data_IF_285448305822
#
_entry.id   IF_285448305822
#
_cell.length_a   1.000
_cell.length_b   1.000
_cell.length_c   1.000
_cell.angle_alpha   90.00
_cell.angle_beta   90.00
_cell.angle_gamma   90.00
#
_symmetry.space_group_name_H-M   'P 1'
#
loop_
_entity.id
_entity.type
_entity.pdbx_description
1 polymer ?
#
# COMPACT_ATOMS: atom_id res chain seq x y z
N UNK A 1 11.48 20.35 21.84
CA UNK A 1 12.84 20.80 21.10
C UNK A 1 12.06 21.84 20.47
N UNK A 2 12.33 23.53 20.11
CA UNK A 2 11.81 24.29 18.75
C UNK A 2 12.54 24.20 17.93
N UNK A 3 12.17 23.75 16.64
CA UNK A 3 12.98 23.96 15.08
C UNK A 3 12.56 25.26 14.56
N UNK A 4 13.11 26.20 14.45
CA UNK A 4 12.55 27.37 13.56
C UNK A 4 13.64 27.61 12.40
N UNK A 5 12.45 27.25 11.15
CA UNK A 5 13.17 26.95 10.02
C UNK A 5 12.99 28.77 9.39
N UNK A 6 13.72 29.21 8.91
CA UNK A 6 13.86 30.42 8.47
C UNK A 6 13.39 30.43 6.75
N UNK A 7 11.91 30.76 6.79
CA UNK A 7 11.17 30.94 5.64
C UNK A 7 11.59 32.01 5.03
N UNK A 8 11.95 31.87 3.79
CA UNK A 8 11.75 33.30 2.95
C UNK A 8 11.24 34.76 2.86
N UNK A 9 9.80 33.74 3.47
CA UNK A 9 8.74 34.53 3.79
C UNK A 9 8.15 34.61 4.60
N UNK A 10 7.76 35.97 5.03
CA UNK A 10 7.56 36.79 6.08
C UNK A 10 6.60 36.09 7.34
N UNK A 11 6.58 34.51 7.13
CA UNK A 11 5.40 33.72 8.23
C UNK A 11 6.36 32.60 9.15
N UNK A 12 6.14 32.37 10.08
CA UNK A 12 7.16 32.04 10.84
C UNK A 12 5.77 30.56 11.53
N UNK A 13 5.98 29.46 11.10
CA UNK A 13 5.35 28.38 11.01
C UNK A 13 6.42 26.91 12.21
N UNK A 14 5.35 27.11 13.34
CA UNK A 14 5.91 26.13 14.35
C UNK A 14 5.17 25.05 14.70
N UNK A 15 5.52 23.69 14.64
CA UNK A 15 5.04 22.31 14.65
C UNK A 15 5.55 22.31 16.31
N UNK A 16 4.25 21.76 17.22
CA UNK A 16 4.38 21.71 18.39
C UNK A 16 3.88 20.04 18.67
N UNK A 17 5.28 19.49 19.22
CA UNK A 17 5.41 17.71 19.36
C UNK A 17 6.13 17.14 18.48
N UNK A 18 5.71 15.56 18.79
CA UNK A 18 6.86 14.76 17.55
C UNK A 18 5.55 14.38 16.96
N UNK A 19 3.92 14.22 16.70
CA UNK A 19 2.96 13.27 16.29
C UNK A 19 1.47 14.67 16.47
N UNK A 20 0.76 13.80 15.72
CA UNK A 20 -0.59 13.96 15.70
C UNK A 20 -1.67 12.80 15.43
N UNK A 21 -2.70 12.20 16.13
CA UNK A 21 -3.35 11.67 16.11
C UNK A 21 -4.61 11.44 15.86
N UNK A 22 -5.53 10.81 14.40
CA UNK A 22 -6.57 11.28 14.17
C UNK A 22 -7.64 9.70 14.39
N UNK A 23 -8.72 9.83 14.79
CA UNK A 23 -9.38 8.92 14.56
C UNK A 23 -10.38 9.45 13.28
N UNK A 24 -10.25 8.01 12.60
CA UNK A 24 -10.86 7.68 10.88
C UNK A 24 -11.80 7.01 11.32
N UNK A 25 -12.68 7.41 10.57
CA UNK A 25 -13.51 6.79 10.18
C UNK A 25 -14.51 6.45 8.53
N UNK A 26 -14.23 5.99 7.47
CA UNK A 26 -14.27 6.17 5.97
C UNK A 26 -15.00 4.55 5.57
N UNK A 27 -16.45 5.31 5.04
CA UNK A 27 -17.52 4.99 4.36
C UNK A 27 -16.75 4.28 2.73
N UNK A 28 -17.53 3.19 2.12
CA UNK A 28 -17.06 3.33 0.95
C UNK A 28 -18.11 2.32 0.14
N UNK A 29 -19.01 2.96 -0.77
CA UNK A 29 -20.08 2.50 -1.31
C UNK A 29 -19.51 1.47 -2.66
N UNK A 30 -19.49 0.43 -2.46
CA UNK A 30 -19.70 -0.98 -4.19
C UNK A 30 -20.78 -1.00 -4.45
N UNK A 31 -20.90 -1.09 -5.83
CA UNK A 31 -21.57 -1.61 -6.57
C UNK A 31 -20.87 -1.99 -7.62
N UNK A 32 -21.61 -3.49 -7.64
CA UNK A 32 -21.54 -4.09 -8.82
C UNK A 32 -22.26 -4.43 -10.17
N UNK A 33 -22.30 -3.57 -11.23
CA UNK A 33 -23.86 -3.11 -12.16
C UNK A 33 -23.80 -4.07 -12.85
N UNK A 34 -22.85 -5.62 -13.13
CA UNK A 34 -22.46 -6.63 -14.32
C UNK A 34 -23.77 -7.90 -13.80
N UNK A 35 -23.63 -8.68 -14.54
CA UNK A 35 -24.34 -9.48 -14.60
C UNK A 35 -23.27 -10.90 -14.03
N UNK A 36 -22.28 -10.39 -13.84
CA UNK A 36 -21.23 -11.69 -13.49
C UNK A 36 -20.67 -11.09 -12.32
N UNK A 37 -19.63 -11.83 -11.47
CA UNK A 37 -19.04 -11.43 -10.17
C UNK A 37 -17.86 -10.81 -10.49
N UNK A 38 -18.09 -9.52 -9.73
CA UNK A 38 -16.37 -8.69 -10.40
C UNK A 38 -15.23 -8.76 -8.81
N UNK A 39 -14.39 -8.70 -8.45
CA UNK A 39 -13.55 -8.20 -7.97
C UNK A 39 -13.29 -6.76 -7.80
N UNK A 40 -13.52 -6.07 -7.31
CA UNK A 40 -13.04 -4.71 -6.44
C UNK A 40 -11.94 -4.66 -5.75
N UNK A 41 -11.31 -3.62 -5.80
CA UNK A 41 -10.73 -3.54 -4.57
C UNK A 41 -10.37 -1.92 -4.11
N UNK A 42 -10.47 -1.50 -2.05
CA UNK A 42 -10.53 -0.36 -2.29
C UNK A 42 -9.41 -0.28 -1.26
N UNK A 43 -8.70 1.23 -1.27
CA UNK A 43 -7.68 1.68 -0.53
C UNK A 43 -7.98 2.09 0.76
N UNK A 44 -7.49 1.77 1.61
CA UNK A 44 -7.07 2.22 3.22
C UNK A 44 -6.38 2.57 3.26
N UNK A 45 -5.96 3.71 4.23
CA UNK A 45 -4.99 4.44 4.69
C UNK A 45 -3.48 2.99 4.81
N UNK A 46 -2.58 3.56 3.97
CA UNK A 46 -1.88 3.21 4.01
C UNK A 46 -0.11 3.26 5.46
N UNK A 47 0.52 2.59 5.51
CA UNK A 47 1.76 2.90 6.08
C UNK A 47 2.58 3.91 5.19
N UNK A 48 3.40 4.47 5.76
CA UNK A 48 4.27 5.68 5.28
C UNK A 48 5.43 6.07 6.35
N UNK A 49 6.38 6.29 5.09
CA UNK A 49 7.70 7.13 6.53
C UNK A 49 6.98 8.09 7.33
N UNK A 50 6.13 8.62 6.87
CA UNK A 50 5.25 9.67 7.98
C UNK A 50 3.82 9.57 8.77
N UNK A 51 3.42 8.57 8.32
CA UNK A 51 1.88 7.72 9.04
C UNK A 51 2.27 6.32 8.95
N UNK A 52 1.63 6.01 10.13
CA UNK A 52 0.77 4.58 10.94
C UNK A 52 0.07 4.61 10.80
N UNK A 53 -0.81 3.34 11.11
CA UNK A 53 -2.51 2.78 11.05
C UNK A 53 -2.66 1.73 11.82
N UNK A 54 -3.72 2.19 12.75
CA UNK A 54 -4.35 1.30 14.06
C UNK A 54 -5.35 1.14 13.59
N UNK A 55 -5.66 0.07 12.88
CA UNK A 55 -6.78 -0.88 12.14
C UNK A 55 -7.48 -0.82 13.64
N UNK A 56 -8.63 -0.47 14.11
CA UNK A 56 -9.83 -0.93 14.90
C UNK A 56 -10.47 -2.03 14.31
N UNK A 57 -11.57 -1.46 12.78
CA UNK A 57 -12.28 -2.22 12.28
C UNK A 57 -12.21 -2.16 10.68
N UNK A 58 -12.45 -3.12 9.95
CA UNK A 58 -12.95 -3.04 9.05
C UNK A 58 -14.65 -4.06 9.01
N UNK A 59 -15.48 -3.09 8.24
CA UNK A 59 -16.57 -4.01 8.08
C UNK A 59 -17.83 -3.61 6.77
N UNK A 60 -18.14 -4.61 6.04
CA UNK A 60 -17.56 -6.24 6.18
C UNK A 60 -16.12 -6.24 5.99
N UNK A 61 -15.49 -7.40 6.58
CA UNK A 61 -14.36 -8.29 6.54
C UNK A 61 -13.59 -8.30 4.74
N UNK A 62 -12.68 -7.60 4.09
CA UNK A 62 -12.22 -7.57 2.69
C UNK A 62 -12.04 -9.47 2.50
N UNK A 63 -12.36 -9.66 1.61
CA UNK A 63 -12.18 -11.62 1.22
C UNK A 63 -10.53 -11.46 1.19
N UNK A 64 -9.58 -10.53 0.76
CA UNK A 64 -8.21 -10.86 1.21
C UNK A 64 -7.64 -9.11 1.11
N UNK A 65 -6.59 -8.96 1.72
CA UNK A 65 -5.70 -7.98 2.13
C UNK A 65 -4.16 -7.96 1.37
N UNK A 66 -4.22 -6.88 0.45
CA UNK A 66 -2.82 -6.88 -0.66
C UNK A 66 -2.33 -5.53 -0.09
N UNK A 67 -0.73 -5.21 -0.66
CA UNK A 67 -0.10 -4.58 -0.71
C UNK A 67 0.35 -4.15 -1.65
N UNK A 68 0.28 -3.13 -2.57
CA UNK A 68 0.08 -3.21 -4.25
C UNK A 68 1.86 -2.65 -4.54
N UNK A 69 2.01 -2.32 -5.53
CA UNK A 69 3.73 -1.51 -5.71
C UNK A 69 3.72 -0.46 -6.02
N UNK A 70 2.95 0.72 -5.43
CA UNK A 70 3.11 1.99 -4.89
C UNK A 70 2.96 1.86 -3.30
N UNK A 71 2.29 0.36 -3.06
CA UNK A 71 2.74 0.46 -1.05
C UNK A 71 1.34 0.71 -0.98
N UNK A 72 0.07 1.06 -1.60
CA UNK A 72 -1.24 0.57 -0.97
C UNK A 72 -1.57 -0.12 0.11
N UNK A 73 -2.06 0.04 0.88
CA UNK A 73 -3.48 -1.04 1.81
C UNK A 73 -4.81 -1.04 1.01
N UNK A 74 -4.89 -2.14 0.43
CA UNK A 74 -5.90 -2.61 -0.41
C UNK A 74 -7.07 -3.53 0.79
N UNK A 75 -7.97 -3.30 0.53
CA UNK A 75 -9.16 -4.63 0.53
C UNK A 75 -9.83 -4.89 -0.57
N UNK A 76 -9.34 -6.36 -0.56
CA UNK A 76 -10.15 -6.66 -1.85
C UNK A 76 -11.57 -7.54 -1.79
N UNK A 77 -12.51 -6.97 -2.35
CA UNK A 77 -13.81 -7.84 -2.10
C UNK A 77 -14.54 -8.21 -3.64
N UNK A 78 -15.20 -9.36 -3.45
CA UNK A 78 -16.16 -10.15 -4.10
C UNK A 78 -17.33 -9.55 -4.18
N UNK A 79 -17.89 -9.08 -5.13
CA UNK A 79 -18.86 -8.50 -5.49
C UNK A 79 -20.40 -9.75 -6.03
N UNK A 80 -21.36 -10.21 -6.12
CA UNK A 80 -22.16 -11.04 -6.31
C UNK A 80 -22.68 -10.07 -7.88
N UNK A 81 -23.50 -10.46 -8.75
CA UNK A 81 -24.20 -9.49 -9.89
C UNK A 81 -24.91 -8.76 -9.12
N UNK A 82 -24.96 -7.61 -9.26
CA UNK A 82 -26.12 -6.26 -9.15
C UNK A 82 -25.83 -6.24 -7.78
N UNK A 83 -24.94 -6.72 -6.95
CA UNK A 83 -24.81 -6.63 -4.93
C UNK A 83 -24.47 -4.96 -5.36
N UNK A 84 -24.84 -4.57 -3.95
CA UNK A 84 -24.45 -3.56 -3.16
C UNK A 84 -23.52 -3.78 -2.11
N UNK A 85 -22.44 -3.04 -1.54
CA UNK A 85 -21.99 -3.12 -0.58
C UNK A 85 -21.58 -1.99 0.31
N UNK A 86 -21.27 -1.86 1.43
CA UNK A 86 -21.54 -0.48 2.00
C UNK A 86 -20.02 -1.13 2.84
N UNK A 87 -19.05 -0.52 2.97
CA UNK A 87 -17.39 -0.79 4.06
C UNK A 87 -16.99 0.14 4.52
N UNK A 88 -16.91 0.00 5.91
CA UNK A 88 -16.71 0.60 6.73
C UNK A 88 -15.55 0.31 7.43
N UNK A 89 -14.42 1.16 7.62
CA UNK A 89 -13.05 1.69 7.90
C UNK A 89 -13.11 2.55 9.22
N UNK A 90 -12.59 1.88 10.36
CA UNK A 90 -12.62 2.61 11.51
C UNK A 90 -10.79 2.40 12.20
N UNK A 91 -10.47 3.23 12.29
CA UNK A 91 -8.67 2.98 13.14
C UNK A 91 -8.35 4.11 13.27
N UNK A 92 -7.15 4.42 13.55
CA UNK A 92 -6.60 5.99 14.32
C UNK A 92 -5.24 6.08 12.84
N UNK A 93 -4.90 7.48 12.86
CA UNK A 93 -3.95 7.30 11.74
C UNK A 93 -2.83 8.03 12.99
N UNK A 94 -1.89 8.34 12.95
CA UNK A 94 -0.71 8.67 13.58
C UNK A 94 0.49 9.45 12.42
N UNK A 95 0.65 10.95 12.27
CA UNK A 95 1.08 11.24 12.06
C UNK A 95 2.61 11.73 12.34
N UNK A 96 4.07 11.66 11.89
CA UNK A 96 4.55 11.88 12.27
C UNK A 96 5.67 12.85 12.22
N UNK A 97 6.24 14.14 12.99
CA UNK A 97 7.20 15.00 12.47
C UNK A 97 8.67 14.76 11.36
N UNK A 98 8.72 13.29 12.33
CA UNK A 98 9.90 13.24 11.27
C UNK A 98 9.53 11.30 11.00
N UNK A 99 10.36 11.32 10.11
CA UNK A 99 10.47 10.21 9.21
C UNK A 99 10.79 8.69 10.11
N UNK A 100 9.89 7.47 9.81
CA UNK A 100 10.10 6.22 10.90
C UNK A 100 11.39 5.66 10.16
N UNK A 101 12.11 5.72 11.31
CA UNK A 101 13.06 4.71 10.28
C UNK A 101 13.18 3.23 10.46
N UNK A 102 12.14 2.19 10.81
CA UNK A 102 12.03 1.00 10.62
C UNK A 102 11.32 1.38 9.14
N UNK A 103 10.51 2.18 8.85
CA UNK A 103 10.18 2.21 7.04
C UNK A 103 11.21 2.52 6.04
N UNK A 104 12.14 2.89 6.37
CA UNK A 104 13.07 3.42 5.66
C UNK A 104 13.87 2.02 4.61
N UNK A 105 14.01 1.33 5.21
CA UNK A 105 14.74 -0.31 4.47
C UNK A 105 13.46 -0.81 3.30
N UNK A 106 11.85 -0.69 3.64
CA UNK A 106 11.35 -1.00 3.16
C UNK A 106 11.09 0.06 2.06
N UNK A 107 11.22 0.97 2.15
CA UNK A 107 10.28 2.34 0.89
C UNK A 107 11.49 2.05 0.40
N UNK A 108 13.09 1.79 0.30
CA UNK A 108 14.17 1.65 -0.49
C UNK A 108 14.07 0.37 -1.29
N UNK A 109 13.52 -0.62 -0.67
CA UNK A 109 13.09 -1.73 -1.77
C UNK A 109 12.14 -1.54 -2.86
N UNK A 110 11.13 -1.06 -2.01
CA UNK A 110 9.68 -0.82 -3.08
C UNK A 110 9.90 0.26 -4.26
N UNK A 111 10.99 1.28 -3.48
CA UNK A 111 11.49 2.41 -4.61
C UNK A 111 12.02 1.17 -6.17
N UNK A 112 12.76 0.59 -5.55
CA UNK A 112 14.09 -0.21 -6.64
C UNK A 112 12.97 -0.98 -7.27
N UNK A 113 11.55 -1.43 -7.25
CA UNK A 113 10.90 -1.98 -8.07
C UNK A 113 9.68 -1.16 -8.68
N UNK A 114 9.77 0.33 -8.21
CA UNK A 114 8.65 1.02 -8.91
C UNK A 114 9.50 2.28 -10.23
N UNK A 115 10.82 2.80 -10.03
CA UNK A 115 11.80 3.66 -10.44
C UNK A 115 11.50 3.27 -12.19
N UNK A 116 11.00 2.16 -12.69
CA UNK A 116 11.00 1.93 -14.00
C UNK A 116 9.51 2.62 -14.69
N UNK A 117 8.34 3.03 -13.42
CA UNK A 117 7.55 3.78 -14.12
C UNK A 117 7.41 5.14 -13.22
N UNK A 118 7.84 5.02 -12.31
CA UNK A 118 8.12 6.31 -11.92
C UNK A 118 8.26 7.71 -12.41
N UNK A 119 9.27 7.30 -13.78
CA UNK A 119 9.38 8.41 -14.66
C UNK A 119 8.52 8.43 -16.05
N UNK A 120 7.76 7.29 -15.97
CA UNK A 120 6.86 6.85 -17.24
C UNK A 120 6.08 8.41 -17.20
N UNK A 121 5.76 8.98 -18.17
CA UNK A 121 4.31 9.85 -18.50
C UNK A 121 2.97 8.79 -18.45
N UNK A 122 2.14 9.44 -17.67
CA UNK A 122 0.80 9.02 -17.50
C UNK A 122 -0.59 9.73 -17.65
N UNK A 123 -1.69 9.36 -17.72
CA UNK A 123 -2.81 9.85 -18.30
C UNK A 123 -3.02 11.99 -17.91
N UNK A 124 -2.94 12.21 -16.61
CA UNK A 124 -2.91 13.57 -16.33
C UNK A 124 -1.18 14.07 -15.84
N UNK A 125 -0.34 13.26 -15.57
CA UNK A 125 1.03 13.83 -16.10
C UNK A 125 1.86 13.64 -17.26
N UNK A 126 0.80 13.37 -18.19
CA UNK A 126 1.61 13.67 -19.71
C UNK A 126 1.86 15.10 -19.92
N UNK A 127 3.16 15.25 -20.53
CA UNK A 127 4.10 16.52 -20.99
C UNK A 127 4.36 16.91 -22.18
N UNK A 128 3.48 16.70 -23.23
CA UNK A 128 3.70 16.41 -24.81
C UNK A 128 3.66 18.50 -24.97
N UNK A 129 2.96 19.44 -24.11
CA UNK A 129 2.91 20.69 -25.12
C UNK A 129 4.26 21.56 -25.30
N UNK A 130 4.54 21.73 -26.77
CA UNK A 130 5.59 22.51 -26.99
C UNK A 130 6.20 23.63 -25.98
N UNK A 131 5.21 24.39 -25.35
CA UNK A 131 5.40 25.52 -24.79
C UNK A 131 5.41 25.25 -23.47
N UNK A 132 5.12 24.36 -22.53
CA UNK A 132 5.09 23.81 -21.53
C UNK A 132 6.77 23.01 -21.58
N UNK A 133 7.36 22.84 -22.12
CA UNK A 133 8.43 22.21 -22.52
C UNK A 133 9.57 22.98 -22.55
N UNK A 134 9.11 23.94 -23.41
CA UNK A 134 9.74 24.80 -23.46
C UNK A 134 10.21 26.05 -22.31
N UNK A 135 9.03 26.10 -21.16
CA UNK A 135 9.32 26.55 -19.82
C UNK A 135 10.08 26.12 -19.06
N UNK A 136 10.27 24.89 -19.22
CA UNK A 136 10.99 23.56 -18.92
C UNK A 136 12.20 23.49 -18.68
N UNK A 137 12.88 24.21 -19.96
CA UNK A 137 14.52 24.14 -20.01
C UNK A 137 15.18 24.90 -19.64
N UNK A 138 14.79 25.99 -18.49
CA UNK A 138 15.05 26.14 -17.13
C UNK A 138 15.64 25.56 -15.93
N UNK A 139 14.42 24.50 -15.51
CA UNK A 139 14.15 23.85 -14.57
C UNK A 139 14.85 22.72 -14.28
N UNK A 140 15.71 22.76 -13.25
CA UNK A 140 16.41 21.56 -13.17
C UNK A 140 16.55 20.95 -11.79
N UNK A 141 15.94 21.45 -11.24
CA UNK A 141 16.16 20.55 -9.29
C UNK A 141 14.53 20.65 -9.14
N UNK A 142 14.51 19.69 -7.85
CA UNK A 142 13.06 19.51 -7.22
C UNK A 142 12.51 20.96 -6.98
N UNK A 143 13.59 22.15 -6.48
CA UNK A 143 13.24 23.18 -5.96
C UNK A 143 12.44 24.24 -7.11
N UNK A 144 13.31 24.00 -8.23
CA UNK A 144 12.82 24.88 -9.88
C UNK A 144 11.32 24.32 -9.58
N UNK A 145 11.52 22.95 -9.92
CA UNK A 145 9.64 22.36 -10.12
C UNK A 145 8.83 22.97 -9.15
N UNK A 146 9.08 23.26 -7.95
CA UNK A 146 8.27 23.34 -7.11
C UNK A 146 7.24 24.88 -7.56
N UNK A 147 8.65 25.76 -7.56
CA UNK A 147 8.69 27.34 -7.80
C UNK A 147 7.72 27.06 -9.06
N UNK A 148 7.86 26.77 -10.29
CA UNK A 148 7.73 27.07 -11.32
C UNK A 148 6.22 26.50 -11.12
N UNK A 149 5.78 25.59 -10.82
CA UNK A 149 4.27 25.47 -10.49
C UNK A 149 3.44 26.31 -9.69
N UNK A 150 4.33 26.76 -8.50
CA UNK A 150 3.35 28.14 -7.54
C UNK A 150 3.22 29.10 -8.48
N UNK A 151 4.60 29.61 -9.21
CA UNK A 151 5.00 30.63 -9.71
C UNK A 151 3.83 30.67 -11.43
N UNK A 152 3.37 29.40 -11.66
CA UNK A 152 2.37 29.62 -12.75
C UNK A 152 0.97 29.08 -12.58
N UNK A 153 0.66 28.66 -11.68
CA UNK A 153 -1.13 28.18 -10.85
C UNK A 153 -1.76 28.95 -10.09
N UNK A 154 -2.32 29.17 -10.78
CA UNK A 154 -3.43 30.08 -9.55
C UNK A 154 -4.77 29.80 -8.92
N UNK A 155 -5.04 29.31 -8.26
CA UNK A 155 -5.91 28.17 -7.22
C UNK A 155 -7.42 28.91 -7.67
N UNK A 156 -8.17 28.16 -7.49
CA UNK A 156 -9.41 28.05 -8.42
C UNK A 156 -10.56 28.03 -7.36
N UNK A 157 -10.78 29.01 -6.34
CA UNK A 157 -12.03 28.58 -5.37
C UNK A 157 -13.69 28.54 -6.20
N UNK A 158 -12.98 28.97 -7.29
CA UNK A 158 -14.95 28.49 -7.88
C UNK A 158 -15.08 27.11 -8.90
N UNK A 159 -13.95 26.64 -8.66
CA UNK A 159 -13.70 24.86 -9.11
C UNK A 159 -13.89 24.33 -7.57
N UNK A 160 -13.75 24.87 -6.55
CA UNK A 160 -13.72 24.03 -5.10
C UNK A 160 -15.34 23.61 -4.95
N UNK A 161 -15.55 22.37 -4.47
CA UNK A 161 -16.38 21.75 -3.90
C UNK A 161 -17.48 20.87 -5.09
N UNK A 162 -17.12 21.53 -6.28
CA UNK A 162 -18.14 21.31 -7.55
C UNK A 162 -17.03 19.77 -7.86
N UNK A 163 -17.97 18.79 -8.49
CA UNK A 163 -16.78 17.83 -9.04
C UNK A 163 -17.20 18.15 -10.41
N UNK A 164 -15.85 18.61 -10.50
CA UNK A 164 -15.36 19.49 -11.36
C UNK A 164 -14.28 18.02 -11.89
N UNK A 165 -14.33 17.77 -13.45
CA UNK A 165 -13.11 17.21 -14.23
C UNK A 165 -11.91 17.54 -14.09
N UNK A 166 -11.12 16.30 -13.73
CA UNK A 166 -9.35 16.42 -13.29
C UNK A 166 -9.08 16.82 -14.65
N UNK A 167 -8.04 18.06 -15.05
CA UNK A 167 -7.65 18.50 -15.89
C UNK A 167 -5.97 17.58 -16.59
N UNK A 168 -5.49 17.43 -15.40
CA UNK A 168 -4.42 16.94 -15.41
C UNK A 168 -2.68 18.41 -16.27
N UNK A 169 -1.83 17.89 -16.41
CA UNK A 169 -1.07 18.96 -16.24
C UNK A 169 -0.21 19.93 -17.38
N UNK A 170 -1.13 19.61 -18.38
CA UNK A 170 -1.03 20.01 -19.82
C UNK A 170 -1.55 21.68 -19.87
N UNK A 171 -3.34 20.58 -19.20
CA UNK A 171 -4.84 21.50 -19.16
C UNK A 171 -4.21 22.69 -17.87
N UNK A 172 -4.00 22.33 -17.06
CA UNK A 172 -3.50 23.13 -15.80
C UNK A 172 -2.57 24.35 -16.49
N UNK A 173 -1.57 23.72 -17.43
CA UNK A 173 -0.52 24.74 -17.72
C UNK A 173 -1.09 26.22 -18.59
N UNK A 174 -2.10 25.52 -19.18
CA UNK A 174 -2.71 25.98 -20.22
C UNK A 174 -3.63 27.09 -19.55
N UNK A 175 -4.70 26.73 -18.71
CA UNK A 175 -5.45 27.36 -17.82
C UNK A 175 -5.18 27.61 -16.73
N UNK A 176 -4.26 28.21 -16.01
CA UNK A 176 -3.56 28.02 -14.88
C UNK A 176 -4.71 28.71 -13.44
N UNK A 177 -5.82 29.45 -14.01
CA UNK A 177 -7.00 30.47 -13.03
C UNK A 177 -7.54 29.23 -12.86
N UNK A 178 -7.89 27.92 -13.40
CA UNK A 178 -8.87 26.71 -13.74
C UNK A 178 -8.46 25.65 -12.46
N UNK A 179 -6.78 25.75 -11.51
CA UNK A 179 -5.95 24.91 -10.86
C UNK A 179 -6.75 24.76 -9.63
N UNK A 180 -7.04 23.30 -9.19
CA UNK A 180 -7.18 23.05 -7.93
C UNK A 180 -5.91 21.99 -7.31
N UNK A 181 -5.53 21.27 -5.99
CA UNK A 181 -4.99 20.74 -5.60
C UNK A 181 -4.39 19.57 -6.52
N UNK A 182 -5.43 19.17 -7.48
CA UNK A 182 -5.34 17.87 -8.27
C UNK A 182 -4.10 18.59 -9.44
N UNK A 183 -4.29 19.79 -9.86
CA UNK A 183 -3.97 20.11 -10.88
C UNK A 183 -2.65 20.60 -10.53
N UNK A 184 -2.44 21.72 -9.63
CA UNK A 184 -0.93 21.85 -9.15
C UNK A 184 0.08 20.21 -8.96
N UNK A 185 -0.54 18.89 -8.37
CA UNK A 185 -0.14 17.87 -8.25
C UNK A 185 0.59 17.18 -9.62
N UNK A 186 -0.40 17.08 -10.79
CA UNK A 186 -0.41 17.35 -12.18
C UNK A 186 0.65 17.66 -12.30
N UNK A 187 0.81 18.96 -12.33
CA UNK A 187 1.48 19.95 -13.00
C UNK A 187 3.35 19.70 -12.05
N UNK A 188 3.20 19.73 -11.39
CA UNK A 188 4.59 18.88 -10.93
C UNK A 188 4.61 17.94 -10.73
N UNK A 189 3.94 16.60 -10.62
CA UNK A 189 4.80 14.91 -11.16
C UNK A 189 4.88 15.25 -12.57
N UNK A 190 4.22 15.98 -13.43
CA UNK A 190 4.31 15.96 -15.46
C UNK A 190 5.65 16.20 -15.25
N UNK A 191 6.32 17.65 -15.01
CA UNK A 191 7.23 18.55 -14.70
C UNK A 191 8.52 18.01 -14.26
N UNK A 192 8.35 17.12 -12.80
CA UNK A 192 9.38 16.20 -12.34
C UNK A 192 9.96 15.16 -13.41
N UNK A 193 8.69 14.43 -13.95
CA UNK A 193 9.23 13.09 -14.38
C UNK A 193 9.86 13.27 -15.63
N UNK A 194 9.16 14.32 -16.22
CA UNK A 194 10.07 15.23 -17.57
C UNK A 194 11.57 15.62 -17.41
N UNK A 195 11.95 16.04 -16.28
CA UNK A 195 13.27 16.52 -15.55
C UNK A 195 13.77 15.23 -14.86
N UNK A 196 13.54 14.08 -15.38
CA UNK A 196 14.25 12.71 -14.47
C UNK A 196 13.97 12.43 -13.30
N UNK A 197 13.17 13.23 -12.35
CA UNK A 197 13.21 13.42 -11.23
C UNK A 197 11.45 12.28 -10.79
N UNK A 198 11.98 11.30 -9.62
CA UNK A 198 11.17 10.36 -9.68
C UNK A 198 9.93 11.13 -8.71
N UNK A 199 8.39 10.90 -9.01
CA UNK A 199 7.29 11.47 -8.56
C UNK A 199 6.32 10.42 -8.40
N UNK A 200 5.10 11.04 -7.46
CA UNK A 200 3.98 10.42 -7.00
C UNK A 200 3.06 11.17 -6.38
N UNK A 201 2.01 10.43 -6.69
CA UNK A 201 0.92 11.93 -5.93
C UNK A 201 0.37 10.81 -4.90
N UNK A 202 0.20 11.94 -3.65
CA UNK A 202 -1.10 11.13 -3.08
C UNK A 202 -2.16 11.60 -2.91
N UNK A 203 -2.94 11.04 -2.29
CA UNK A 203 -4.25 11.77 -2.54
C UNK A 203 -4.93 10.75 -0.82
N UNK A 204 -5.28 12.17 -0.35
CA UNK A 204 -5.73 11.89 0.99
C UNK A 204 -6.74 13.06 1.34
N UNK A 205 -6.78 13.33 3.20
CA UNK A 205 -7.42 14.19 3.60
C UNK A 205 -6.31 15.34 3.99
N UNK A 206 -6.49 16.53 3.86
CA UNK A 206 -5.80 17.83 4.51
C UNK A 206 -6.67 18.35 5.57
N UNK A 207 -5.98 18.29 6.61
CA UNK A 207 -6.85 18.89 7.91
C UNK A 207 -6.40 20.16 8.01
N UNK A 208 -7.57 20.90 7.91
CA UNK A 208 -7.48 22.48 8.00
C UNK A 208 -8.66 23.14 8.85
N UNK A 209 -8.48 24.48 9.38
CA UNK A 209 -9.05 25.24 9.99
C UNK A 209 -9.47 26.52 9.66
N UNK A 210 -8.94 26.47 8.08
CA UNK A 210 -8.99 27.92 7.50
C UNK A 210 -8.72 27.29 6.12
N UNK A 211 -10.05 26.90 5.80
CA UNK A 211 -10.41 26.83 4.64
C UNK A 211 -10.03 27.81 3.14
N UNK A 212 -9.63 28.79 3.62
CA UNK A 212 -9.03 29.99 2.94
C UNK A 212 -7.67 29.97 2.32
N UNK A 213 -6.88 29.86 3.20
CA UNK A 213 -5.39 29.30 3.72
C UNK A 213 -5.03 28.15 3.11
N UNK A 214 -5.89 27.07 3.45
CA UNK A 214 -5.36 25.49 3.49
C UNK A 214 -6.57 24.91 2.49
N UNK A 215 -7.06 25.31 1.74
CA UNK A 215 -8.25 24.70 0.57
C UNK A 215 -8.51 23.08 0.73
N UNK A 216 -9.62 22.99 0.78
CA UNK A 216 -9.73 21.48 0.81
C UNK A 216 -11.66 21.51 0.17
N UNK A 217 -11.61 20.31 -0.13
CA UNK A 217 -12.96 20.43 -0.87
C UNK A 217 -14.24 20.42 0.20
N UNK A 218 -15.33 21.27 -0.12
CA UNK A 218 -16.19 21.63 0.89
C UNK A 218 -17.65 20.76 0.83
N UNK A 219 -18.16 20.66 -0.51
CA UNK A 219 -18.78 19.76 -0.87
C UNK A 219 -18.77 18.22 -0.43
N UNK A 220 -19.15 17.31 0.18
CA UNK A 220 -19.25 15.81 0.67
C UNK A 220 -18.02 15.47 1.15
N UNK A 221 -16.76 15.10 1.13
CA UNK A 221 -15.73 14.51 1.60
C UNK A 221 -14.79 15.80 1.04
N UNK A 222 -14.14 15.74 2.35
CA UNK A 222 -12.77 16.98 2.28
C UNK A 222 -11.59 15.93 1.46
N UNK A 223 -10.94 16.06 0.62
CA UNK A 223 -10.12 15.62 0.06
C UNK A 223 -8.61 16.48 -0.51
N UNK A 224 -7.51 16.19 -0.28
CA UNK A 224 -6.74 16.79 -0.82
C UNK A 224 -5.38 15.84 -1.80
N UNK A 225 -4.94 16.40 -2.75
CA UNK A 225 -3.84 16.00 -3.32
C UNK A 225 -2.58 16.29 -3.05
N UNK A 226 -1.55 15.71 -3.11
CA UNK A 226 -0.32 16.67 -2.72
C UNK A 226 0.88 15.33 -3.61
N UNK A 227 1.81 16.34 -3.91
CA UNK A 227 2.83 15.86 -4.37
C UNK A 227 4.13 14.92 -3.61
N UNK A 228 4.90 13.62 -3.78
CA UNK A 228 5.99 13.49 -3.27
C UNK A 228 7.38 13.10 -4.22
N UNK A 229 8.12 13.60 -3.97
CA UNK A 229 9.60 13.03 -5.07
C UNK A 229 10.33 12.34 -3.98
N UNK A 230 11.11 11.16 -4.70
CA UNK A 230 12.21 10.70 -4.20
C UNK A 230 13.43 10.99 -4.11
N UNK A 231 14.32 11.52 -2.96
CA UNK A 231 15.61 11.94 -2.94
C UNK A 231 16.51 10.91 -3.10
N UNK A 232 16.97 10.74 -3.87
CA UNK A 232 18.11 10.15 -4.28
C UNK A 232 19.71 10.01 -3.25
N UNK A 233 19.50 10.82 -2.61
CA UNK A 233 20.51 11.47 -1.87
C UNK A 233 20.63 10.87 -0.34
N UNK A 234 19.18 11.18 0.04
CA UNK A 234 18.65 10.65 1.45
C UNK A 234 17.72 9.28 1.03
N UNK A 235 17.62 8.91 -0.21
CA UNK A 235 16.79 7.38 -0.27
C UNK A 235 15.68 7.16 0.20
N UNK A 236 14.86 8.73 0.14
CA UNK A 236 13.34 8.80 0.92
C UNK A 236 12.61 9.77 0.18
N UNK A 237 11.01 9.48 0.25
CA UNK A 237 9.86 9.80 -0.39
C UNK A 237 9.74 11.68 0.57
N UNK A 238 10.09 12.48 -0.62
CA UNK A 238 10.01 14.07 0.13
C UNK A 238 8.41 14.04 0.09
N UNK A 239 7.55 14.54 1.17
CA UNK A 239 6.38 15.32 0.69
C UNK A 239 6.53 16.78 0.70
N UNK A 240 5.90 17.18 -0.45
CA UNK A 240 5.64 18.89 -0.98
C UNK A 240 4.15 19.07 -0.51
N UNK A 241 3.87 20.33 -1.26
CA UNK A 241 2.35 20.73 -1.53
C UNK A 241 2.55 22.51 -2.05
N UNK A 242 2.80 22.64 -3.04
CA UNK A 242 2.56 23.76 -3.68
C UNK A 242 1.49 24.14 -3.92
N UNK A 243 0.02 23.48 -3.90
CA UNK A 243 -1.22 24.11 -3.30
C UNK A 243 -1.10 25.09 -2.18
N UNK A 244 -1.04 24.36 -0.69
CA UNK A 244 -0.92 25.23 0.58
C UNK A 244 0.08 25.97 0.40
N UNK A 245 1.31 25.60 -0.41
CA UNK A 245 2.49 27.10 -0.19
C UNK A 245 2.09 28.52 -1.18
N UNK A 246 1.25 27.94 -2.37
CA UNK A 246 0.76 29.18 -3.27
C UNK A 246 -0.33 29.56 -2.11
N UNK A 247 -1.62 28.95 -1.54
CA UNK A 247 -2.88 29.55 -1.03
C UNK A 247 -2.34 29.78 0.72
N UNK A 248 -1.45 29.41 1.17
CA UNK A 248 -0.69 30.26 2.61
C UNK A 248 0.39 30.80 2.39
N UNK A 249 1.06 30.94 1.51
CA UNK A 249 2.32 31.48 1.91
C UNK A 249 3.47 30.96 2.72
N UNK A 250 3.09 29.35 3.41
CA UNK A 250 4.15 28.57 3.74
C UNK A 250 4.92 27.55 3.11
N UNK A 251 6.18 27.39 3.47
CA UNK A 251 7.19 26.79 2.94
C UNK A 251 6.80 25.52 3.28
N UNK A 252 6.22 24.59 2.30
CA UNK A 252 5.82 23.24 1.87
C UNK A 252 6.61 22.73 1.20
N UNK A 253 7.95 23.06 0.88
CA UNK A 253 9.25 22.39 -0.29
C UNK A 253 10.01 22.19 1.14
N UNK A 254 10.33 22.83 2.28
CA UNK A 254 11.18 22.13 2.81
C UNK A 254 10.66 21.91 4.36
N UNK A 255 9.18 22.12 4.14
CA UNK A 255 8.54 21.68 5.91
C UNK A 255 7.62 20.87 5.59
N UNK A 256 7.22 20.26 6.12
CA UNK A 256 6.07 19.17 5.98
C UNK A 256 4.76 19.67 7.76
N UNK A 257 3.85 19.80 7.84
CA UNK A 257 2.95 19.65 8.87
C UNK A 257 2.19 18.46 9.08
N UNK A 258 1.74 18.05 9.99
CA UNK A 258 1.01 17.01 11.21
C UNK A 258 -0.27 17.16 10.20
N UNK A 259 -0.62 17.26 9.15
CA UNK A 259 -2.29 17.63 8.78
C UNK A 259 -2.16 16.98 7.49
N UNK A 260 -1.39 16.06 7.27
CA UNK A 260 -1.73 15.50 5.74
C UNK A 260 -1.88 13.98 5.90
N UNK A 261 -2.85 12.95 6.02
CA UNK A 261 -3.59 11.98 5.86
C UNK A 261 -3.18 11.26 4.92
N UNK A 262 -2.38 10.28 4.39
CA UNK A 262 -2.45 9.46 3.23
C UNK A 262 -3.47 8.60 3.30
N UNK A 263 -4.31 8.43 1.99
CA UNK A 263 -5.36 7.81 1.67
C UNK A 263 -4.73 6.66 0.37
N UNK A 264 -4.17 7.12 -0.54
CA UNK A 264 -3.77 6.38 -1.77
C UNK A 264 -2.56 6.84 -2.33
N UNK A 265 -2.03 6.26 -2.78
CA UNK A 265 -0.74 6.63 -3.36
C UNK A 265 -0.51 5.93 -4.76
N UNK A 266 -0.18 6.86 -5.35
CA UNK A 266 -0.23 7.03 -7.19
C UNK A 266 1.24 7.23 -7.87
N UNK A 267 1.44 5.84 -8.23
CA UNK A 267 2.70 6.08 -8.64
C UNK A 267 2.73 5.76 -10.21
N UNK A 268 2.24 4.39 -10.10
CA UNK A 268 2.06 3.58 -11.45
C UNK A 268 0.73 4.31 -12.46
N UNK A 269 -0.51 4.42 -11.45
CA UNK A 269 -1.61 5.18 -12.44
C UNK A 269 -2.32 6.47 -11.48
N UNK A 270 -2.26 7.09 -12.60
CA UNK A 270 -2.62 8.59 -11.55
C UNK A 270 -4.05 8.59 -12.02
N UNK A 271 -4.88 7.56 -11.64
CA UNK A 271 -6.45 7.30 -11.49
C UNK A 271 -6.55 6.04 -10.12
N UNK A 272 -5.66 5.06 -10.23
CA UNK A 272 -6.26 3.88 -9.49
C UNK A 272 -4.67 3.63 -8.18
N UNK A 273 -5.27 3.44 -7.00
CA UNK A 273 -6.84 3.00 -6.52
C UNK A 273 -7.32 4.69 -6.16
N UNK A 274 -8.71 4.31 -5.93
CA UNK A 274 -9.32 5.68 -5.76
C UNK A 274 -9.45 5.71 -4.20
N UNK A 275 -9.14 6.94 -3.82
CA UNK A 275 -8.85 7.06 -2.36
C UNK A 275 -10.44 7.04 -1.36
N UNK A 276 -10.44 6.69 -0.37
CA UNK A 276 -11.82 7.20 0.48
C UNK A 276 -12.55 8.56 0.29
N UNK A 277 -13.50 8.14 0.11
CA UNK A 277 -14.69 9.58 -0.38
C UNK A 277 -14.47 9.67 -2.09
N UNK A 278 -14.35 8.61 -2.71
CA UNK A 278 -14.40 9.20 -3.87
C UNK A 278 -15.19 7.73 -4.41
N UNK A 279 -15.78 6.29 -3.92
CA UNK A 279 -16.46 5.87 -3.64
C UNK A 279 -18.36 6.22 -3.53
N UNK A 280 -18.77 7.60 -3.97
CA UNK A 280 -19.90 8.11 -3.68
C UNK A 280 -21.24 7.04 -4.45
N UNK A 281 -22.65 7.70 -4.21
CA UNK A 281 -23.47 7.58 -4.91
C UNK A 281 -24.45 8.68 -4.29
N UNK A 282 -24.47 10.07 -4.70
CA UNK A 282 -24.78 11.49 -3.85
C UNK A 282 -24.15 11.90 -3.24
N UNK A 283 -24.73 13.19 -1.91
CA UNK A 283 -23.87 13.99 -1.64
C UNK A 283 -23.54 13.18 -0.07
N UNK A 284 -23.34 12.09 0.57
CA UNK A 284 -23.27 11.87 1.68
C UNK A 284 -21.72 12.08 2.01
N UNK A 285 -21.27 12.51 3.34
CA UNK A 285 -20.29 12.43 3.84
C UNK A 285 -19.85 11.06 3.88
N UNK A 286 -18.39 10.77 3.71
CA UNK A 286 -17.91 9.40 3.95
C UNK A 286 -16.84 9.53 4.21
N UNK A 287 -15.98 10.49 4.58
CA UNK A 287 -14.74 10.40 5.47
C UNK A 287 -15.15 11.30 6.97
N UNK A 288 -14.41 10.64 7.73
CA UNK A 288 -14.94 11.42 9.12
C UNK A 288 -13.01 11.11 9.96
N UNK A 289 -12.48 12.20 9.96
CA UNK A 289 -11.39 12.80 10.38
C UNK A 289 -11.20 13.49 11.50
N UNK A 290 -10.83 13.04 12.83
CA UNK A 290 -10.95 14.41 14.04
C UNK A 290 -9.91 13.94 14.83
N UNK A 291 -9.13 15.14 15.41
CA UNK A 291 -8.07 15.30 16.06
C UNK A 291 -8.32 14.28 17.39
N UNK A 292 -7.55 13.49 17.82
CA UNK A 292 -7.61 12.86 19.19
C UNK A 292 -6.11 12.91 20.22
N UNK A 293 -6.38 12.63 21.41
CA UNK A 293 -4.81 12.45 22.33
C UNK A 293 -5.20 11.51 22.90
N UNK A 294 -6.29 10.57 22.58
CA UNK A 294 -6.13 8.67 22.92
C UNK A 294 -5.59 8.13 22.18
N UNK A 295 -4.11 7.75 22.71
CA UNK A 295 -3.31 7.03 21.91
C UNK A 295 -3.80 5.21 21.77
N UNK A 296 -3.57 4.65 20.70
CA UNK A 296 -4.13 3.36 20.25
C UNK A 296 -3.12 2.27 20.96
N UNK A 297 -4.09 1.55 21.08
CA UNK A 297 -3.54 0.14 21.14
C UNK A 297 -2.56 -0.57 20.45
N UNK A 298 -1.55 -0.78 21.00
CA UNK A 298 -0.64 -1.25 19.71
C UNK A 298 -0.90 -2.80 20.03
N UNK A 299 -1.09 -3.71 18.79
CA UNK A 299 -1.26 -4.80 19.24
C UNK A 299 -0.51 -6.01 17.92
N UNK A 300 0.30 -6.09 18.16
CA UNK A 300 1.03 -7.15 17.18
C UNK A 300 1.12 -8.89 16.98
N UNK A 301 0.73 -9.32 16.51
CA UNK A 301 -0.11 -10.46 16.76
C UNK A 301 0.29 -11.43 15.03
N UNK A 302 0.86 -12.65 14.96
CA UNK A 302 0.70 -13.33 13.93
C UNK A 302 -0.12 -14.67 13.92
N UNK A 303 -0.48 -15.49 12.96
CA UNK A 303 -1.19 -16.71 12.82
C UNK A 303 0.01 -17.76 11.63
N UNK A 304 0.11 -18.64 12.25
CA UNK A 304 1.38 -19.09 10.96
C UNK A 304 0.05 -20.32 10.70
N UNK A 305 0.21 -20.69 9.33
CA UNK A 305 -0.29 -21.67 8.72
C UNK A 305 1.03 -22.54 7.84
N UNK A 306 0.85 -23.93 7.55
CA UNK A 306 1.70 -24.55 7.25
C UNK A 306 1.16 -25.06 5.58
N UNK A 307 1.99 -25.07 4.87
CA UNK A 307 0.95 -25.92 3.76
C UNK A 307 2.20 -26.65 3.12
N UNK A 308 2.37 -27.62 3.80
CA UNK A 308 3.37 -28.99 3.80
C UNK A 308 2.84 -30.05 3.93
N UNK A 309 3.16 -31.69 3.45
CA UNK A 309 3.24 -32.79 3.66
C UNK A 309 3.49 -32.91 5.28
N UNK A 310 3.38 -33.62 5.96
CA UNK A 310 3.67 -34.22 7.05
C UNK A 310 4.73 -35.65 6.78
N UNK A 311 4.78 -35.81 5.65
CA UNK A 311 5.59 -36.73 5.39
C UNK A 311 6.67 -35.93 4.18
N UNK A 312 8.19 -36.82 4.50
CA UNK A 312 8.84 -35.96 3.47
C UNK A 312 9.80 -37.05 2.75
N UNK A 313 10.46 -37.16 1.58
CA UNK A 313 10.98 -38.50 0.76
C UNK A 313 12.57 -38.14 1.58
N UNK A 314 12.94 -39.13 1.66
CA UNK A 314 14.61 -38.84 2.35
C UNK A 314 15.12 -38.99 0.83
N UNK A 315 16.40 -37.87 1.18
CA UNK A 315 17.13 -37.55 0.10
C UNK A 315 16.74 -36.91 -1.23
N UNK A 316 15.39 -36.53 -1.40
CA UNK A 316 14.52 -35.96 -2.25
C UNK A 316 14.18 -34.33 -1.59
N UNK A 317 14.24 -33.51 -2.49
CA UNK A 317 14.35 -31.48 -2.12
C UNK A 317 12.69 -31.82 -2.12
N UNK A 318 12.11 -31.68 -0.52
CA UNK A 318 10.77 -31.04 -0.04
C UNK A 318 9.95 -29.87 -0.30
N UNK A 319 8.89 -29.59 -1.49
CA UNK A 319 8.84 -28.00 -1.14
C UNK A 319 7.56 -27.91 -0.15
N UNK A 320 7.08 -27.05 0.47
CA UNK A 320 5.97 -26.25 1.39
C UNK A 320 5.48 -24.81 1.33
N UNK A 321 4.93 -24.46 2.00
CA UNK A 321 4.40 -23.05 2.13
C UNK A 321 4.69 -22.43 2.85
N UNK A 322 5.10 -21.67 4.04
CA UNK A 322 4.71 -20.99 5.40
C UNK A 322 3.79 -19.66 5.29
N UNK A 323 2.41 -19.75 5.28
CA UNK A 323 1.70 -18.65 5.50
C UNK A 323 1.72 -18.24 6.82
N UNK A 324 2.03 -16.76 6.30
CA UNK A 324 2.00 -16.11 7.76
C UNK A 324 0.68 -14.79 7.63
N UNK A 325 0.09 -14.47 8.87
CA UNK A 325 -1.35 -13.99 8.70
C UNK A 325 -1.04 -13.29 9.84
N UNK A 326 -0.57 -11.79 9.72
CA UNK A 326 -1.24 -10.63 10.48
C UNK A 326 -2.09 -10.46 11.20
N UNK A 327 -2.66 -11.24 12.22
CA UNK A 327 -3.85 -10.78 13.16
C UNK A 327 -4.04 -9.88 14.05
N UNK A 328 -2.97 -8.65 14.36
CA UNK A 328 -3.02 -7.54 15.08
C UNK A 328 -3.80 -6.42 14.31
N UNK A 329 -3.31 -5.75 15.09
CA UNK A 329 -4.11 -3.65 14.44
C UNK A 329 -3.30 -3.19 13.63
N UNK A 330 -1.87 -3.26 13.95
CA UNK A 330 -1.13 -2.56 12.89
C UNK A 330 -0.20 -3.44 11.95
N UNK A 331 0.65 -2.74 11.26
CA UNK A 331 2.20 -2.85 10.43
C UNK A 331 2.91 -4.07 11.63
N UNK A 332 2.79 -4.92 10.85
CA UNK A 332 3.98 -5.44 11.85
C UNK A 332 6.04 -5.43 10.43
N UNK A 333 6.34 -4.85 11.21
CA UNK A 333 7.83 -4.35 10.15
C UNK A 333 9.08 -5.16 10.45
N UNK A 334 9.94 -5.56 9.52
CA UNK A 334 11.42 -5.85 9.56
C UNK A 334 11.42 -6.97 10.10
N UNK A 335 10.53 -7.74 10.45
CA UNK A 335 10.85 -8.88 11.52
C UNK A 335 11.29 -9.81 10.67
N UNK A 336 12.12 -10.84 11.42
CA UNK A 336 13.34 -12.19 10.65
C UNK A 336 12.09 -13.14 10.62
N UNK A 337 12.20 -14.04 9.59
CA UNK A 337 11.60 -15.41 9.60
C UNK A 337 13.37 -16.06 9.61
N UNK A 338 12.80 -16.99 10.57
CA UNK A 338 14.34 -17.93 11.01
C UNK A 338 13.36 -19.53 11.26
N UNK A 339 14.23 -20.23 9.58
CA UNK A 339 14.37 -22.16 9.50
C UNK A 339 15.37 -22.71 10.49
N UNK A 340 15.60 -23.22 10.93
CA UNK A 340 16.56 -23.91 11.50
C UNK A 340 16.29 -25.57 11.87
N UNK A 341 17.08 -26.47 11.78
CA UNK A 341 16.92 -27.92 11.62
C UNK A 341 18.53 -28.52 12.02
N UNK A 342 18.56 -28.89 12.63
CA UNK A 342 20.06 -30.18 12.67
C UNK A 342 19.78 -31.55 11.47
N UNK A 343 18.66 -31.95 11.23
CA UNK A 343 18.53 -32.77 10.13
C UNK A 343 18.26 -32.29 8.88
N UNK A 344 17.82 -31.27 8.49
CA UNK A 344 17.07 -30.79 7.42
C UNK A 344 18.39 -29.79 6.93
N UNK A 345 18.61 -29.45 5.83
CA UNK A 345 18.76 -28.60 5.00
C UNK A 345 17.96 -27.71 4.57
N UNK A 346 17.32 -26.58 5.03
CA UNK A 346 16.15 -25.53 4.44
C UNK A 346 16.76 -24.16 3.85
N UNK A 347 15.68 -24.24 2.85
CA UNK A 347 15.85 -23.04 2.22
C UNK A 347 14.61 -21.99 1.93
N UNK A 348 14.33 -20.60 2.51
CA UNK A 348 15.73 -19.79 3.05
C UNK A 348 15.27 -20.10 4.34
N UNK A 349 16.82 -20.20 4.78
CA UNK A 349 17.38 -20.48 6.35
C UNK A 349 16.80 -19.12 7.31
N UNK A 350 17.12 -18.19 6.61
CA UNK A 350 16.75 -16.43 7.11
C UNK A 350 16.15 -15.72 5.91
N UNK A 351 15.21 -15.28 6.19
CA UNK A 351 14.29 -14.20 5.72
C UNK A 351 13.90 -12.72 6.11
N UNK A 352 14.06 -11.75 6.14
CA UNK A 352 13.64 -10.38 6.73
C UNK A 352 11.85 -10.12 5.91
N UNK A 353 10.79 -10.46 6.92
CA UNK A 353 9.73 -9.87 6.08
C UNK A 353 9.72 -8.49 6.25
N UNK A 354 9.60 -7.72 5.72
CA UNK A 354 9.98 -6.33 5.93
C UNK A 354 8.09 -5.30 6.28
N UNK A 355 6.97 -6.06 5.50
CA UNK A 355 5.83 -5.03 6.04
C UNK A 355 4.98 -6.29 5.72
N UNK A 356 4.05 -6.45 6.66
CA UNK A 356 2.32 -7.07 6.74
C UNK A 356 1.60 -6.32 7.17
N UNK A 357 0.89 -5.98 6.26
CA UNK A 357 -0.70 -5.04 6.92
C UNK A 357 -1.51 -5.98 7.77
N UNK A 358 -2.40 -5.31 8.15
CA UNK A 358 -3.29 -5.89 9.42
C UNK A 358 -4.36 -7.02 8.49
N UNK A 359 -4.44 -7.94 8.79
CA UNK A 359 -5.16 -9.26 8.13
C UNK A 359 -4.50 -9.71 6.96
N UNK A 360 -3.87 -9.27 6.38
CA UNK A 360 -2.37 -9.21 5.25
C UNK A 360 -2.02 -11.23 5.79
N UNK A 361 -2.28 -11.65 4.42
CA UNK A 361 -1.41 -13.27 4.40
C UNK A 361 -0.46 -12.78 3.78
N UNK A 362 0.64 -13.32 3.43
CA UNK A 362 1.79 -13.45 3.04
C UNK A 362 2.45 -14.90 2.70
N UNK A 363 2.85 -15.47 1.96
CA UNK A 363 2.99 -16.95 1.27
C UNK A 363 4.71 -16.80 1.33
N UNK A 364 5.66 -17.71 1.73
CA UNK A 364 6.38 -18.07 1.79
C UNK A 364 7.19 -19.01 1.77
N UNK A 365 7.80 -19.46 0.00
CA UNK A 365 7.98 -20.67 -0.25
C UNK A 365 9.05 -21.16 0.54
N UNK A 366 9.39 -22.83 0.69
CA UNK A 366 10.65 -22.85 1.21
C UNK A 366 10.96 -24.10 0.90
N UNK A 367 11.83 -24.77 0.63
CA UNK A 367 12.40 -26.04 0.54
C UNK A 367 13.60 -27.12 1.63
N UNK A 368 13.28 -27.86 1.75
CA UNK A 368 14.03 -28.85 2.39
C UNK A 368 14.38 -29.91 2.39
N UNK A 369 15.77 -30.63 1.84
CA UNK A 369 16.36 -32.02 2.46
C UNK A 369 16.90 -32.57 3.39
N UNK A 370 17.11 -34.01 3.37
CA UNK A 370 17.79 -34.86 4.66
C UNK A 370 18.87 -34.69 4.46
N UNK A 371 19.86 -34.26 5.48
CA UNK A 371 20.94 -34.13 5.69
C UNK A 371 21.76 -35.18 5.52
N UNK A 372 21.26 -36.40 6.40
CA UNK A 372 21.83 -37.45 6.08
C UNK A 372 20.79 -38.26 6.07
N UNK A 373 21.04 -39.64 5.59
CA UNK A 373 19.94 -40.98 5.03
C UNK A 373 19.25 -41.31 6.86
N UNK A 374 19.31 -41.24 7.80
CA UNK A 374 18.51 -42.49 8.98
C UNK A 374 18.75 -41.04 9.94
N UNK A 375 17.57 -40.61 10.20
CA UNK A 375 17.40 -39.72 10.90
C UNK A 375 15.59 -40.34 11.26
N UNK A 376 15.14 -40.78 12.55
CA UNK A 376 14.00 -41.32 12.84
C UNK A 376 12.71 -40.17 12.79
N UNK A 377 12.80 -39.09 13.09
CA UNK A 377 11.60 -37.73 13.31
C UNK A 377 12.56 -36.30 12.67
N UNK A 378 12.82 -35.92 11.33
CA UNK A 378 13.37 -34.67 10.81
C UNK A 378 12.36 -33.46 11.16
N UNK A 379 12.68 -32.53 11.71
CA UNK A 379 12.03 -31.09 12.04
C UNK A 379 12.67 -30.04 12.04
N UNK A 380 11.33 -28.84 11.78
CA UNK A 380 11.83 -27.32 12.06
C UNK A 380 11.72 -26.75 12.79
N UNK A 381 12.00 -26.10 13.35
CA UNK A 381 11.87 -25.11 13.88
C UNK A 381 12.22 -23.91 13.08
N UNK A 382 10.70 -22.94 13.28
CA UNK A 382 10.23 -22.05 12.56
C UNK A 382 9.83 -20.83 13.65
N UNK A 383 11.13 -19.80 13.12
CA UNK A 383 10.80 -18.15 14.58
C UNK A 383 10.35 -17.35 13.68
N UNK A 384 8.75 -16.48 13.99
CA UNK A 384 9.16 -15.34 13.64
C UNK A 384 8.93 -13.85 14.42
N UNK A 385 10.36 -13.26 14.19
CA UNK A 385 10.70 -12.58 15.50
C UNK A 385 10.52 -12.78 17.33
N UNK A 386 9.83 -12.23 17.70
CA UNK A 386 9.08 -12.91 19.05
C UNK A 386 8.11 -13.06 18.98
N UNK A 387 6.91 -13.07 18.14
CA UNK A 387 5.92 -13.34 17.33
C UNK A 387 5.40 -15.11 17.59
N UNK A 388 6.45 -15.59 16.92
CA UNK A 388 6.13 -17.04 16.55
C UNK A 388 6.91 -17.83 16.61
N UNK A 389 6.74 -19.01 17.77
CA UNK A 389 8.14 -19.91 17.52
C UNK A 389 7.12 -21.28 17.75
N UNK A 390 7.55 -22.11 16.56
CA UNK A 390 6.77 -23.86 16.59
C UNK A 390 7.97 -24.68 15.68
N UNK A 391 7.82 -25.86 16.60
CA UNK A 391 8.90 -26.71 15.90
C UNK A 391 7.99 -27.88 14.98
N UNK A 392 7.95 -28.17 13.90
CA UNK A 392 7.32 -28.80 13.01
C UNK A 392 8.22 -30.53 12.89
N UNK A 393 7.65 -31.21 13.12
CA UNK A 393 8.03 -33.08 13.32
C UNK A 393 7.44 -33.55 11.78
N UNK A 394 8.23 -34.12 10.86
CA UNK A 394 8.26 -35.08 10.12
C UNK A 394 8.40 -36.67 9.82
N UNK A 395 7.66 -37.18 9.25
CA UNK A 395 7.65 -38.77 9.25
C UNK A 395 8.53 -38.72 7.92
N UNK A 396 9.38 -39.35 8.29
CA UNK A 396 10.79 -39.73 7.03
C UNK A 396 10.09 -40.58 6.26
N UNK A 397 9.94 -41.02 4.91
CA UNK A 397 9.67 -42.31 4.14
C UNK A 397 10.58 -42.23 3.12
N UNK A 398 10.85 -43.81 2.99
CA UNK A 398 12.22 -44.08 2.04
C UNK A 398 11.39 -43.99 0.51
N UNK A 399 11.98 -43.45 -0.47
CA UNK A 399 11.34 -43.34 -2.12
C UNK A 399 10.87 -44.71 -2.73
N UNK A 400 11.82 -45.80 -1.90
CA UNK A 400 10.71 -46.73 -2.64
C UNK A 400 9.42 -47.37 -1.66
N UNK A 401 9.57 -47.08 -0.84
CA UNK A 401 7.96 -46.76 0.01
C UNK A 401 7.20 -45.83 -0.46
N UNK A 402 7.17 -44.59 -1.32
CA UNK A 402 6.67 -44.12 -1.95
C UNK A 402 6.30 -44.39 -3.58
N UNK A 403 7.42 -44.92 -4.16
CA UNK A 403 6.98 -45.69 -5.57
C UNK A 403 6.08 -46.24 -5.18
N UNK A 404 6.18 -47.51 -4.27
CA UNK A 404 5.00 -48.69 -3.75
C UNK A 404 3.62 -47.44 -4.00
N UNK A 405 3.57 -47.18 -2.71
CA UNK A 405 1.92 -46.46 -2.40
C UNK A 405 1.80 -45.72 -3.75
N UNK A 406 2.40 -44.88 -4.77
CA UNK A 406 1.86 -44.47 -6.06
C UNK A 406 1.52 -45.09 -7.04
N UNK A 407 2.41 -46.36 -6.58
CA UNK A 407 1.75 -47.62 -7.80
C UNK A 407 0.24 -47.93 -7.36
N UNK A 408 0.20 -48.72 -5.86
CA UNK A 408 -1.08 -48.84 -5.41
C UNK A 408 -2.01 -47.71 -5.36
N UNK A 409 -1.99 -46.89 -5.25
CA UNK A 409 -2.78 -45.41 -5.82
C UNK A 409 -3.65 -45.43 -7.45
N UNK A 410 -2.33 -45.99 -8.32
CA UNK A 410 -2.50 -45.86 -9.88
C UNK A 410 -3.48 -47.20 -9.74
N UNK A 411 -2.80 -48.27 -9.29
CA UNK A 411 -3.89 -49.31 -9.34
C UNK A 411 -5.51 -49.28 -8.82
N UNK A 412 -5.28 -48.74 -7.73
CA UNK A 412 -6.85 -48.89 -7.38
C UNK A 412 -7.80 -47.88 -7.82
N UNK A 413 -7.52 -46.89 -8.66
CA UNK A 413 -7.95 -45.76 -9.71
C UNK A 413 -8.50 -46.43 -10.74
N UNK A 414 -7.73 -47.08 -11.14
CA UNK A 414 -7.86 -48.09 -12.83
C UNK A 414 -8.69 -49.07 -12.28
N UNK A 415 -8.97 -49.72 -10.68
CA UNK A 415 -9.47 -50.54 -10.40
C UNK A 415 -11.30 -49.51 -10.38
N UNK A 416 -11.40 -48.81 -9.73
CA UNK A 416 -12.52 -47.63 -9.96
C UNK A 416 -12.89 -47.67 -11.55
N UNK A 417 -12.29 -47.17 -12.21
CA UNK A 417 -12.22 -46.75 -12.94
C UNK A 417 -13.08 -48.24 -14.66
N UNK A 418 -12.61 -49.24 -14.28
CA UNK A 418 -13.03 -50.65 -14.68
C UNK A 418 -14.12 -51.25 -14.29
N UNK A 419 -14.71 -51.03 -12.50
CA UNK A 419 -15.49 -51.18 -12.29
C UNK A 419 -16.86 -50.28 -12.73
N UNK A 420 -16.46 -48.85 -12.80
CA UNK A 420 -17.54 -47.59 -13.20
C UNK A 420 -18.08 -48.56 -14.64
N UNK A 421 -16.97 -48.38 -15.67
CA UNK A 421 -16.97 -49.17 -17.36
C UNK A 421 -18.07 -50.15 -17.12
N UNK A 422 -17.88 -51.48 -16.49
CA UNK A 422 -18.37 -52.69 -16.06
C UNK A 422 -20.08 -52.02 -15.79
N UNK A 423 -20.42 -51.67 -14.93
CA UNK A 423 -21.40 -51.12 -14.40
C UNK A 423 -22.26 -50.27 -15.37
N UNK A 424 -21.54 -49.79 -15.70
CA UNK A 424 -22.11 -48.95 -17.52
C UNK A 424 -22.18 -49.95 -18.72
N UNK A 425 -21.41 -50.50 -19.52
CA UNK A 425 -21.71 -51.58 -19.91
C UNK A 425 -22.90 -52.55 -19.38
N UNK A 426 -23.04 -52.92 -18.09
CA UNK A 426 -24.30 -53.44 -18.02
C UNK A 426 -25.80 -53.03 -17.84
N UNK A 427 -25.57 -51.95 -18.21
CA UNK A 427 -27.51 -51.33 -18.80
C UNK A 427 -27.11 -50.88 -19.68
N UNK A 428 -26.57 -51.04 -20.65
CA UNK A 428 -26.33 -51.12 -22.49
C UNK A 428 -26.89 -52.48 -22.66
#
# INVERSE_FOLDING_TARGET
>A
MFTWDNVSIPMVYVVFGQYQLYKTRLNYLLYNNRLTPVKQDIAFPPETLRQSVFVKKITPKPNEIIVDEDGNYLGRYILSPQEKKIITFEGTVKIFAKDQEDMIHYIRLLFKSQKNYLLTQEKYWTINNPQLLKSLEKVNTTEDVFNFVVDKLDYSFSRFGNSSERLGAEAAFVTPGKAVCMEYTDLFIGASREKGIYAREIQGYGYSKDPRLRPQSLQGDVLHAWPEFYDLATERWVQVDPTWADTSGIDYLHGTDLNHIAFAIHGKNSVYPLPAGMYKNGNTKDVYVKTTIDEPMNNESVKVRLDFGQQIISGKQNNGTIQVINTGNTFIKNIPLSLSSETLEVSPALKTIFLIAPSQTIKIPISFITKNKIVSQPEISITIGSLYTNTVRFKLISEKVQGFLSLAKFAFLAFILIAVLSLILRRV
#
